data_IF_359141621977
#
_entry.id   IF_359141621977
#
_cell.length_a   1.000
_cell.length_b   1.000
_cell.length_c   1.000
_cell.angle_alpha   90.00
_cell.angle_beta   90.00
_cell.angle_gamma   90.00
#
_symmetry.space_group_name_H-M   'P 1'
#
loop_
_entity.id
_entity.type
_entity.pdbx_description
1 polymer ?
#
# COMPACT_ATOMS: atom_id res chain seq x y z
N UNK A 1 -18.22 26.69 -4.64
CA UNK A 1 -17.59 25.97 -5.31
C UNK A 1 -16.39 26.14 -5.58
N UNK A 2 -15.63 27.28 -6.30
CA UNK A 2 -14.26 26.95 -6.40
C UNK A 2 -13.77 27.93 -5.46
N UNK A 3 -14.30 28.71 -4.66
CA UNK A 3 -13.77 29.63 -3.17
C UNK A 3 -13.83 28.46 -2.37
N UNK A 4 -14.63 27.52 -2.24
CA UNK A 4 -14.68 26.28 -0.80
C UNK A 4 -13.67 25.86 -1.00
N UNK A 5 -13.09 24.97 -2.79
CA UNK A 5 -12.57 24.05 -3.12
C UNK A 5 -11.18 25.07 -2.24
N UNK A 6 -10.72 25.87 -3.04
CA UNK A 6 -9.40 26.70 -2.65
C UNK A 6 -9.42 26.87 -1.09
N UNK A 7 -10.09 26.90 0.08
CA UNK A 7 -10.08 26.99 1.31
C UNK A 7 -9.91 25.62 2.07
N UNK A 8 -10.51 24.87 1.12
CA UNK A 8 -10.26 22.96 1.19
C UNK A 8 -8.60 22.70 1.31
N UNK A 9 -8.19 23.42 0.21
CA UNK A 9 -6.51 22.78 -0.06
C UNK A 9 -5.51 23.71 0.20
N UNK A 10 -6.36 24.95 1.13
CA UNK A 10 -5.65 25.57 1.78
C UNK A 10 -5.56 25.15 3.83
N UNK A 11 -6.56 23.83 3.84
CA UNK A 11 -6.26 23.12 5.29
C UNK A 11 -5.44 22.17 4.80
N UNK A 12 -5.07 21.53 3.67
CA UNK A 12 -3.86 20.29 3.55
C UNK A 12 -2.67 20.63 3.81
N UNK A 13 -2.09 19.98 4.62
CA UNK A 13 -0.76 19.84 5.20
C UNK A 13 0.28 19.40 4.03
N UNK A 14 -0.41 19.06 3.29
CA UNK A 14 0.02 18.02 2.09
C UNK A 14 0.09 19.25 0.91
N UNK A 15 -0.78 20.12 0.52
CA UNK A 15 -0.36 21.66 0.03
C UNK A 15 -0.07 22.84 0.22
N UNK A 16 0.48 22.75 1.68
CA UNK A 16 0.59 24.17 2.14
C UNK A 16 2.28 23.92 1.12
N UNK A 17 3.30 25.03 1.33
CA UNK A 17 4.67 25.23 0.81
C UNK A 17 5.46 25.06 2.07
N UNK A 18 6.55 24.22 1.35
CA UNK A 18 7.69 23.85 2.48
C UNK A 18 8.70 25.41 2.44
N UNK A 19 8.62 25.76 4.02
CA UNK A 19 9.30 27.03 3.54
C UNK A 19 11.39 26.19 3.64
N UNK A 20 11.36 25.18 3.93
CA UNK A 20 12.76 24.85 3.95
C UNK A 20 13.11 25.00 2.59
N UNK A 21 12.41 25.01 1.67
CA UNK A 21 12.82 24.58 0.07
C UNK A 21 12.17 25.56 -1.18
N UNK A 22 11.70 26.91 -0.93
CA UNK A 22 11.35 28.03 -1.24
C UNK A 22 12.07 28.50 -2.47
N UNK A 23 13.23 28.55 -2.66
CA UNK A 23 13.92 28.69 -3.39
C UNK A 23 15.19 27.83 -3.53
N UNK A 24 14.07 26.70 -3.95
CA UNK A 24 14.80 25.22 -4.91
C UNK A 24 15.31 24.98 -5.63
N UNK A 25 14.67 26.17 -6.59
CA UNK A 25 14.73 26.17 -8.45
C UNK A 25 15.91 27.22 -8.62
N UNK A 26 16.87 27.61 -7.43
CA UNK A 26 18.01 28.27 -7.93
C UNK A 26 19.10 27.62 -7.39
N UNK A 27 18.75 26.14 -6.95
CA UNK A 27 19.82 25.40 -5.87
C UNK A 27 20.70 24.61 -7.20
N UNK A 28 21.50 24.66 -7.05
CA UNK A 28 22.50 23.26 -7.45
C UNK A 28 22.36 22.29 -7.46
N UNK A 29 22.34 21.54 -8.27
CA UNK A 29 21.88 20.21 -8.37
C UNK A 29 22.05 19.59 -7.47
N UNK A 30 23.41 19.35 -6.69
CA UNK A 30 23.82 18.38 -5.48
C UNK A 30 23.06 19.01 -4.68
N UNK A 31 22.73 20.43 -3.91
CA UNK A 31 21.60 20.87 -2.84
C UNK A 31 20.49 20.74 -3.43
N UNK A 32 19.89 20.44 -4.49
CA UNK A 32 18.78 19.90 -4.89
C UNK A 32 18.48 18.66 -4.30
N UNK A 33 18.78 18.04 -4.68
CA UNK A 33 19.18 16.60 -4.16
C UNK A 33 19.31 16.31 -2.58
N UNK A 34 20.06 16.86 -1.70
CA UNK A 34 19.97 17.00 -0.66
C UNK A 34 18.85 17.52 -0.04
N UNK A 35 18.95 18.26 -0.33
CA UNK A 35 17.34 18.74 -0.12
C UNK A 35 16.25 18.12 0.03
N UNK A 36 15.55 17.23 -1.34
CA UNK A 36 15.16 15.87 -1.71
C UNK A 36 15.35 15.08 -0.42
N UNK A 37 16.29 14.72 0.01
CA UNK A 37 17.13 13.12 0.89
C UNK A 37 16.62 13.64 2.43
N UNK A 38 17.05 15.18 2.91
CA UNK A 38 16.11 15.60 4.23
C UNK A 38 14.98 15.15 4.46
N UNK A 39 14.16 15.94 3.68
CA UNK A 39 12.37 15.98 3.58
C UNK A 39 12.35 14.20 3.53
N UNK A 40 12.78 13.37 3.07
CA UNK A 40 12.27 12.21 2.73
C UNK A 40 12.45 11.35 3.98
N UNK A 41 14.17 11.72 5.00
CA UNK A 41 14.20 11.12 6.33
C UNK A 41 13.12 11.37 7.24
N UNK A 42 12.00 12.39 6.88
CA UNK A 42 10.98 12.20 7.78
C UNK A 42 10.07 11.45 7.74
N UNK A 43 10.13 10.57 6.55
CA UNK A 43 8.92 9.91 6.26
C UNK A 43 8.72 8.00 7.43
N UNK A 44 9.97 8.50 7.89
CA UNK A 44 9.68 6.83 8.70
C UNK A 44 9.61 7.42 10.47
N UNK A 45 9.63 8.29 10.81
CA UNK A 45 8.74 8.95 11.87
C UNK A 45 8.30 9.78 11.57
N UNK A 46 7.27 9.86 10.83
CA UNK A 46 5.71 10.00 10.23
C UNK A 46 5.09 8.50 10.49
N UNK A 47 5.65 7.57 9.43
CA UNK A 47 4.52 6.17 9.94
C UNK A 47 5.42 5.91 11.43
N UNK A 48 6.16 5.63 12.02
CA UNK A 48 6.67 5.26 13.42
C UNK A 48 5.28 5.59 14.20
N UNK A 49 4.83 6.87 13.78
CA UNK A 49 3.84 7.61 15.07
C UNK A 49 2.60 6.95 14.37
N UNK A 50 2.18 6.16 13.66
CA UNK A 50 1.08 5.49 13.16
C UNK A 50 1.00 4.34 13.19
N UNK A 51 1.83 3.29 14.13
CA UNK A 51 2.42 2.20 13.68
C UNK A 51 0.61 1.48 14.89
N UNK A 52 0.31 2.05 15.68
CA UNK A 52 -1.05 1.83 16.52
C UNK A 52 -2.02 1.42 15.46
N UNK A 53 -2.41 2.23 14.72
CA UNK A 53 -3.45 1.74 13.68
C UNK A 53 -3.09 1.28 12.69
N UNK A 54 -1.52 1.07 12.16
CA UNK A 54 -1.32 0.03 11.33
C UNK A 54 -1.44 -1.76 11.86
N UNK A 55 -0.92 -1.74 13.05
CA UNK A 55 -1.47 -2.67 14.07
C UNK A 55 -3.10 -3.45 14.05
N UNK A 56 -4.08 -2.26 14.22
CA UNK A 56 -5.18 -2.54 14.62
C UNK A 56 -5.42 -3.11 12.56
N UNK A 57 -5.08 -2.26 11.99
CA UNK A 57 -5.72 -2.83 10.03
C UNK A 57 -4.85 -4.63 10.22
N UNK A 58 -3.69 -4.35 10.59
CA UNK A 58 -3.27 -6.02 10.39
C UNK A 58 -3.82 -6.73 10.65
N UNK A 59 -4.37 -6.68 12.62
CA UNK A 59 -4.99 -7.66 12.57
C UNK A 59 -6.27 -8.23 12.27
N UNK A 60 -7.11 -7.26 11.51
CA UNK A 60 -8.46 -7.39 10.93
C UNK A 60 -8.08 -7.89 9.36
N UNK A 61 -6.48 -7.58 8.81
CA UNK A 61 -6.70 -7.98 7.52
C UNK A 61 -6.22 -9.45 7.60
N UNK A 62 -5.47 -10.07 8.89
CA UNK A 62 -5.09 -11.56 9.60
C UNK A 62 -6.72 -12.28 9.68
N UNK A 63 -7.67 -11.71 10.67
CA UNK A 63 -8.71 -11.92 10.19
C UNK A 63 -9.70 -12.42 9.28
N UNK A 64 -9.68 -11.39 8.28
CA UNK A 64 -10.26 -11.50 7.22
C UNK A 64 -10.03 -12.91 6.13
N UNK A 65 -8.15 -12.94 5.91
CA UNK A 65 -7.77 -14.09 5.32
C UNK A 65 -8.15 -15.16 6.16
N UNK A 66 -8.11 -15.59 7.52
CA UNK A 66 -8.60 -17.01 7.86
C UNK A 66 -9.71 -16.83 7.66
N UNK A 67 -10.94 -16.04 7.90
CA UNK A 67 -12.19 -16.38 6.82
C UNK A 67 -12.30 -16.67 5.46
N UNK A 68 -11.15 -16.75 4.71
CA UNK A 68 -11.65 -16.44 3.40
C UNK A 68 -11.63 -15.49 2.69
N UNK A 69 -11.48 -14.39 3.85
CA UNK A 69 -11.47 -12.77 2.74
C UNK A 69 -10.17 -12.53 2.16
N UNK A 70 -10.18 -11.40 1.59
CA UNK A 70 -9.20 -10.52 0.84
C UNK A 70 -8.90 -9.22 1.27
N UNK A 71 -7.39 -8.96 1.28
CA UNK A 71 -7.22 -7.54 0.93
C UNK A 71 -7.37 -7.06 -0.32
N UNK A 72 -7.83 -5.74 -0.12
CA UNK A 72 -8.30 -4.79 -1.63
C UNK A 72 -7.83 -3.50 -1.06
N UNK A 73 -6.88 -2.76 -2.03
CA UNK A 73 -6.60 -1.82 -1.97
C UNK A 73 -7.09 -0.72 -3.17
N UNK A 74 -7.71 0.57 -3.20
CA UNK A 74 -8.44 1.39 -3.85
C UNK A 74 -7.89 2.52 -3.98
N UNK A 75 -7.08 3.38 -5.12
CA UNK A 75 -6.69 4.75 -4.90
C UNK A 75 -6.67 5.04 -6.61
N UNK A 76 -6.20 6.26 -6.37
CA UNK A 76 -5.80 6.86 -7.62
C UNK A 76 -4.44 7.39 -8.24
N UNK A 77 -4.17 7.42 -9.39
CA UNK A 77 -2.63 8.31 -9.67
C UNK A 77 -1.97 7.37 -8.90
N UNK A 78 -0.68 7.64 -8.54
CA UNK A 78 0.15 7.86 -7.61
C UNK A 78 -0.16 6.14 -6.22
N UNK A 79 -1.24 6.91 -5.98
CA UNK A 79 -1.89 6.02 -4.85
C UNK A 79 -2.12 5.02 -5.36
N UNK A 80 -2.92 4.80 -6.18
CA UNK A 80 -3.36 3.47 -6.80
C UNK A 80 -2.32 2.61 -7.34
N UNK A 81 -1.37 3.24 -7.91
CA UNK A 81 -0.26 2.69 -8.17
C UNK A 81 0.61 1.64 -7.58
N UNK A 82 0.59 2.16 -6.47
CA UNK A 82 1.33 2.37 -4.98
C UNK A 82 0.63 0.58 -4.51
N UNK A 83 -0.66 0.69 -4.58
CA UNK A 83 -1.58 -0.11 -4.43
C UNK A 83 -2.08 -1.35 -5.11
N UNK A 84 -1.64 -1.45 -6.03
CA UNK A 84 -1.29 -2.82 -7.23
C UNK A 84 -0.03 -3.16 -7.30
N UNK A 85 1.09 -2.24 -7.63
CA UNK A 85 2.57 -2.67 -7.15
C UNK A 85 2.69 -3.59 -5.87
N UNK A 86 1.91 -3.22 -4.43
CA UNK A 86 2.45 -3.74 -3.23
C UNK A 86 1.26 -5.14 -3.78
N UNK A 87 0.17 -4.81 -4.06
CA UNK A 87 -0.63 -6.66 -4.38
C UNK A 87 -0.45 -7.72 -5.43
N UNK A 88 0.81 -6.88 -6.69
CA UNK A 88 1.12 -7.48 -7.53
C UNK A 88 2.86 -8.43 -7.06
N UNK A 89 3.20 -8.03 -5.88
CA UNK A 89 4.28 -8.42 -5.69
C UNK A 89 3.98 -9.82 -4.24
N UNK A 90 3.18 -9.97 -3.96
CA UNK A 90 2.41 -10.61 -2.90
C UNK A 90 2.34 -11.90 -3.30
N UNK A 91 1.64 -12.56 -4.60
CA UNK A 91 1.85 -13.54 -4.82
C UNK A 91 3.24 -14.52 -5.19
N UNK A 92 4.48 -13.80 -6.07
CA UNK A 92 5.60 -14.11 -6.08
C UNK A 92 6.70 -14.49 -4.63
N UNK A 93 5.81 -13.96 -3.66
CA UNK A 93 7.26 -13.61 -2.81
C UNK A 93 5.90 -14.72 -1.23
N UNK A 94 4.98 -14.43 -1.26
CA UNK A 94 4.05 -15.41 -0.38
C UNK A 94 3.86 -16.69 -0.91
N UNK A 95 3.70 -17.11 -2.27
CA UNK A 95 2.67 -18.05 -2.81
C UNK A 95 1.35 -18.22 -3.11
N UNK A 96 0.63 -16.71 -2.44
CA UNK A 96 -0.58 -16.57 -2.45
C UNK A 96 -1.35 -16.90 -3.89
N UNK A 97 -2.98 -17.15 -4.15
CA UNK A 97 -3.29 -16.63 -5.38
C UNK A 97 -3.05 -15.36 -5.40
N UNK A 98 -3.25 -14.80 -6.85
CA UNK A 98 -3.74 -13.16 -7.26
C UNK A 98 -4.87 -12.94 -6.82
N UNK A 99 -6.06 -13.53 -6.54
CA UNK A 99 -7.73 -12.96 -5.35
C UNK A 99 -7.38 -12.84 -4.17
N UNK A 100 -5.94 -13.37 -3.40
CA UNK A 100 -6.27 -12.75 -2.12
C UNK A 100 -5.59 -11.49 -1.57
N UNK A 101 -4.64 -10.77 -2.48
CA UNK A 101 -4.45 -9.42 -2.29
C UNK A 101 -4.99 -8.60 -3.84
N UNK A 102 -5.77 -7.50 -4.06
CA UNK A 102 -5.95 -7.21 -4.89
C UNK A 102 -5.57 -5.37 -4.88
N UNK A 103 -5.25 -5.22 -5.96
CA UNK A 103 -5.22 -3.42 -6.74
C UNK A 103 -6.23 -2.79 -7.17
N UNK A 104 -6.51 -2.29 -7.20
CA UNK A 104 -8.10 -1.52 -7.87
C UNK A 104 -7.51 0.32 -8.10
N UNK A 105 -7.30 0.87 -9.24
CA UNK A 105 -6.96 1.59 -10.10
C UNK A 105 -8.14 2.84 -10.42
N UNK A 106 -8.11 3.69 -10.01
CA UNK A 106 -9.07 4.86 -10.87
C UNK A 106 -8.91 4.91 -12.46
N UNK A 107 -9.84 4.58 -13.42
CA UNK A 107 -9.44 4.46 -14.60
C UNK A 107 -8.75 3.40 -14.97
N UNK A 108 -9.03 1.96 -14.32
CA UNK A 108 -8.45 1.06 -14.56
C UNK A 108 -6.98 0.53 -15.09
N UNK A 109 -7.01 -0.26 -15.81
CA UNK A 109 -5.42 -1.18 -16.42
C UNK A 109 -4.63 0.26 -16.71
N UNK A 110 -5.01 0.72 -17.57
CA UNK A 110 -4.40 1.59 -18.53
C UNK A 110 -3.94 2.86 -17.85
N UNK A 111 -4.48 3.05 -16.71
CA UNK A 111 -4.14 4.34 -15.51
C UNK A 111 -2.46 3.95 -14.76
N UNK A 112 -2.51 2.84 -14.73
CA UNK A 112 -1.01 2.14 -14.27
C UNK A 112 -0.20 2.86 -15.34
N UNK A 113 0.02 3.19 -15.98
CA UNK A 113 1.13 3.42 -17.37
C UNK A 113 0.64 5.24 -17.87
N UNK A 114 -0.66 5.64 -18.21
CA UNK A 114 -1.24 6.76 -18.32
C UNK A 114 -1.94 7.44 -17.13
N UNK A 115 -1.84 8.65 -17.20
CA UNK A 115 -2.98 9.34 -16.20
C UNK A 115 -4.13 9.27 -16.88
N UNK A 116 -5.30 8.73 -16.41
CA UNK A 116 -6.28 9.00 -17.11
C UNK A 116 -6.91 10.49 -16.31
N UNK A 117 -7.15 11.33 -16.92
CA UNK A 117 -8.20 12.40 -16.23
C UNK A 117 -9.22 12.59 -15.99
N UNK A 118 -10.00 12.66 -14.93
CA UNK A 118 -11.03 12.65 -14.41
C UNK A 118 -11.88 11.54 -13.78
N UNK A 119 -10.86 10.39 -13.69
CA UNK A 119 -11.53 9.20 -13.48
C UNK A 119 -11.30 9.57 -12.14
N UNK A 120 -10.33 9.86 -11.21
CA UNK A 120 -10.45 10.45 -9.62
C UNK A 120 -11.42 11.02 -9.27
N UNK A 121 -12.44 11.66 -10.11
CA UNK A 121 -13.58 12.24 -9.39
C UNK A 121 -14.31 11.55 -9.40
N UNK A 122 -15.01 10.55 -9.99
CA UNK A 122 -16.23 9.53 -10.21
C UNK A 122 -16.28 8.61 -8.81
N UNK A 123 -17.08 9.09 -7.84
CA UNK A 123 -17.57 8.61 -6.95
C UNK A 123 -18.34 7.28 -6.88
N UNK A 124 -18.79 7.19 -8.38
CA UNK A 124 -19.92 5.68 -8.19
C UNK A 124 -18.81 4.82 -8.98
N UNK A 125 -17.93 4.74 -9.96
CA UNK A 125 -16.54 4.39 -10.38
C UNK A 125 -15.83 3.50 -9.02
N UNK A 126 -15.76 4.15 -7.82
CA UNK A 126 -15.21 3.43 -6.82
C UNK A 126 -16.05 2.57 -6.40
N UNK A 127 -16.83 2.61 -6.06
CA UNK A 127 -18.26 1.53 -5.97
C UNK A 127 -18.75 0.54 -6.50
N UNK A 128 -18.82 0.73 -7.90
CA UNK A 128 -18.69 0.18 -8.96
C UNK A 128 -17.33 -0.75 -9.41
N UNK A 129 -16.56 -0.63 -9.06
CA UNK A 129 -14.67 -1.36 -9.12
C UNK A 129 -14.77 -2.37 -8.22
N UNK A 130 -15.54 -2.18 -6.63
CA UNK A 130 -15.63 -2.91 -5.86
C UNK A 130 -16.84 -3.91 -5.86
N UNK A 131 -18.22 -3.21 -6.73
CA UNK A 131 -18.99 -4.27 -6.43
C UNK A 131 -18.40 -5.39 -8.30
N UNK A 132 -17.61 -4.90 -8.95
CA UNK A 132 -17.01 -5.97 -10.42
C UNK A 132 -16.52 -6.49 -9.82
N UNK A 133 -15.55 -7.07 -8.58
CA UNK A 133 -14.80 -8.02 -8.39
C UNK A 133 -15.31 -9.37 -6.99
N UNK A 134 -16.94 -8.52 -7.33
CA UNK A 134 -17.75 -9.20 -6.22
C UNK A 134 -17.82 -8.98 -4.50
N UNK A 135 -17.37 -7.91 -4.00
CA UNK A 135 -16.73 -7.60 -2.79
C UNK A 135 -17.24 -8.52 -1.94
N UNK A 136 -17.31 -8.81 -0.66
CA UNK A 136 -17.71 -9.24 0.18
C UNK A 136 -17.64 -8.47 1.89
N UNK A 137 -18.57 -9.17 3.15
CA UNK A 137 -18.35 -8.39 4.47
C UNK A 137 -16.89 -9.29 4.38
N UNK A 138 -16.54 -10.25 4.15
CA UNK A 138 -15.38 -11.36 4.81
C UNK A 138 -14.04 -10.08 4.39
N UNK A 139 -13.98 -9.26 3.29
CA UNK A 139 -12.88 -8.40 2.80
C UNK A 139 -12.69 -7.08 3.63
N UNK A 140 -11.82 -6.73 4.03
CA UNK A 140 -10.80 -5.70 4.24
C UNK A 140 -10.66 -4.91 2.72
N UNK A 141 -11.09 -3.56 2.85
CA UNK A 141 -10.67 -2.35 1.65
C UNK A 141 -10.00 -1.61 2.17
N UNK A 142 -8.72 -0.84 1.79
CA UNK A 142 -8.25 -0.03 2.29
C UNK A 142 -8.14 1.13 1.26
N UNK A 143 -8.60 2.24 1.37
CA UNK A 143 -8.63 3.32 0.57
C UNK A 143 -7.54 4.33 0.87
N UNK A 144 -6.89 4.47 -0.51
CA UNK A 144 -5.58 5.15 -0.57
C UNK A 144 -6.00 6.65 -1.30
N UNK A 145 -5.54 7.64 -0.49
CA UNK A 145 -5.89 9.15 -1.06
C UNK A 145 -4.43 9.94 0.17
N UNK A 146 -3.68 10.58 -0.89
CA UNK A 146 -2.97 11.49 0.02
C UNK A 146 -3.68 12.60 0.83
N UNK A 147 -4.85 13.41 -0.10
CA UNK A 147 -5.32 14.38 0.38
C UNK A 147 -6.71 13.81 1.05
N UNK A 148 -7.19 12.62 0.61
CA UNK A 148 -7.88 11.68 1.64
C UNK A 148 -9.29 12.54 1.11
N UNK A 149 -10.07 12.94 0.12
CA UNK A 149 -10.74 13.65 -0.89
C UNK A 149 -10.96 13.17 -1.81
N UNK A 150 -10.44 12.43 -2.58
CA UNK A 150 -10.43 11.51 -3.73
C UNK A 150 -11.95 10.78 -3.83
N UNK A 151 -12.95 11.67 -4.66
CA UNK A 151 -14.31 11.06 -4.44
C UNK A 151 -14.10 10.01 -5.39
N UNK A 152 -13.46 9.13 -6.28
CA UNK A 152 -13.28 7.50 -6.25
C UNK A 152 -13.05 6.84 -4.97
N UNK A 153 -12.05 6.85 -4.01
CA UNK A 153 -12.19 6.17 -2.78
C UNK A 153 -12.84 6.72 -2.09
N UNK A 154 -13.73 7.91 -2.01
CA UNK A 154 -14.82 7.87 -1.13
C UNK A 154 -15.85 7.04 -1.49
N UNK A 155 -16.05 7.19 -2.80
CA UNK A 155 -17.54 6.04 -3.16
C UNK A 155 -17.43 4.53 -2.29
N UNK A 156 -16.34 4.18 -3.35
CA UNK A 156 -15.31 3.00 -2.69
C UNK A 156 -15.32 2.57 -1.14
N UNK A 157 -14.89 3.69 -0.32
CA UNK A 157 -15.09 3.35 1.60
C UNK A 157 -16.17 3.44 1.98
N UNK A 158 -17.51 3.92 0.98
CA UNK A 158 -18.66 4.13 1.48
C UNK A 158 -19.67 3.15 0.77
N UNK A 159 -19.30 2.71 0.09
CA UNK A 159 -20.23 1.16 -0.69
C UNK A 159 -19.62 0.08 0.59
N UNK A 160 -17.89 -0.18 0.40
CA UNK A 160 -17.66 -1.12 1.21
C UNK A 160 -18.56 -1.26 2.62
N UNK A 161 -18.59 -0.26 3.44
CA UNK A 161 -18.82 0.18 5.10
C UNK A 161 -20.71 -0.40 4.79
N UNK A 162 -21.33 0.45 3.63
CA UNK A 162 -22.73 -0.44 3.74
C UNK A 162 -22.92 -1.89 3.55
N UNK A 163 -21.93 -2.16 2.52
CA UNK A 163 -22.07 -3.79 2.68
C UNK A 163 -21.45 -4.64 4.02
N UNK A 164 -20.95 -4.10 5.23
CA UNK A 164 -20.08 -4.63 6.03
C UNK A 164 -18.57 -4.87 6.23
N UNK A 165 -18.15 -4.18 5.19
CA UNK A 165 -17.07 -4.81 4.96
C UNK A 165 -16.22 -4.01 6.12
N UNK A 166 -14.73 -4.57 6.26
CA UNK A 166 -13.66 -3.35 7.38
C UNK A 166 -13.06 -2.58 6.33
N UNK A 167 -13.10 -1.46 6.42
CA UNK A 167 -12.53 -0.03 5.75
C UNK A 167 -11.09 0.38 6.69
N UNK A 168 -10.55 0.95 5.82
CA UNK A 168 -9.17 1.53 6.75
C UNK A 168 -8.89 2.81 5.53
N UNK A 169 -8.83 3.66 5.85
CA UNK A 169 -8.04 4.77 5.33
C UNK A 169 -6.71 5.50 5.49
N UNK A 170 -6.12 5.39 4.35
CA UNK A 170 -4.48 5.75 4.31
C UNK A 170 -4.51 7.09 3.36
N UNK A 171 -4.17 8.71 4.49
CA UNK A 171 -3.87 9.48 3.64
C UNK A 171 -2.82 10.05 4.19
N UNK A 172 -2.10 10.95 4.19
CA UNK A 172 -1.06 12.01 4.91
C UNK A 172 -1.66 12.99 5.43
N UNK A 173 -3.14 13.12 5.76
CA UNK A 173 -3.82 14.85 6.21
C UNK A 173 -4.73 13.91 7.28
N UNK A 174 -4.96 14.52 8.65
CA UNK A 174 -4.98 13.97 10.16
C UNK A 174 -6.39 14.21 9.86
N UNK A 175 -6.99 14.81 9.32
CA UNK A 175 -8.89 15.45 9.13
C UNK A 175 -8.94 14.93 7.79
N UNK A 176 -8.84 14.36 6.99
CA UNK A 176 -9.19 13.82 6.47
C UNK A 176 -10.80 13.00 5.77
N UNK A 177 -11.43 13.24 4.62
CA UNK A 177 -12.85 12.91 4.74
C UNK A 177 -12.68 11.44 4.92
N UNK A 178 -11.77 10.73 3.72
CA UNK A 178 -11.90 8.92 3.85
C UNK A 178 -11.86 8.41 5.34
N UNK A 179 -11.14 9.68 6.34
CA UNK A 179 -10.75 8.76 7.41
C UNK A 179 -11.70 9.04 8.46
N UNK A 180 -12.72 9.99 8.39
CA UNK A 180 -14.24 9.86 8.99
C UNK A 180 -15.21 8.52 8.66
N UNK A 181 -15.06 8.29 7.23
CA UNK A 181 -15.49 7.45 7.44
C UNK A 181 -15.30 5.89 7.31
N UNK A 182 -13.90 5.67 7.40
CA UNK A 182 -13.13 4.26 7.61
C UNK A 182 -13.50 4.05 9.07
N UNK A 183 -13.34 2.49 9.75
CA UNK A 183 -13.48 1.93 10.73
C UNK A 183 -12.03 2.76 10.79
N UNK A 184 -10.67 2.32 10.48
CA UNK A 184 -9.63 2.64 11.09
C UNK A 184 -9.11 3.81 10.24
N UNK A 185 -8.57 4.68 10.58
CA UNK A 185 -7.84 5.56 9.70
C UNK A 185 -6.49 5.99 10.10
N UNK A 186 -5.11 5.49 8.86
CA UNK A 186 -3.88 5.39 9.17
C UNK A 186 -3.46 7.02 8.51
N UNK A 187 -3.25 7.71 8.97
CA UNK A 187 -2.24 8.98 8.74
C UNK A 187 -1.08 10.07 8.84
N UNK A 188 0.04 9.56 8.43
CA UNK A 188 1.20 9.57 8.50
C UNK A 188 1.33 11.06 7.92
N UNK A 189 1.37 11.99 8.76
CA UNK A 189 1.91 13.44 8.15
C UNK A 189 3.10 13.63 8.20
N UNK A 190 3.42 13.80 6.95
CA UNK A 190 5.04 14.02 6.34
C UNK A 190 5.21 15.53 6.18
N UNK A 191 4.64 16.20 6.39
CA UNK A 191 4.36 17.40 5.88
C UNK A 191 4.29 18.03 4.50
N UNK A 192 5.11 19.14 4.18
CA UNK A 192 4.20 20.18 2.97
C UNK A 192 5.72 19.60 2.25
N UNK A 193 5.26 18.85 0.93
CA UNK A 193 6.78 18.42 -0.05
C UNK A 193 7.63 19.29 -0.60
N UNK A 194 8.82 18.46 -1.22
CA UNK A 194 9.86 19.56 -1.58
C UNK A 194 9.29 20.11 -2.71
N UNK A 195 8.57 19.76 -3.52
CA UNK A 195 7.95 20.64 -4.40
C UNK A 195 6.24 20.83 -4.38
N UNK A 196 5.76 21.81 -3.96
CA UNK A 196 4.33 21.94 -3.54
C UNK A 196 3.52 21.45 -4.22
N UNK A 197 2.67 20.53 -3.93
CA UNK A 197 1.59 20.01 -4.79
C UNK A 197 1.87 18.37 -4.99
N UNK A 198 3.20 18.08 -5.03
CA UNK A 198 3.87 17.11 -5.97
C UNK A 198 3.96 15.41 -4.97
N UNK A 199 2.47 15.24 -4.35
CA UNK A 199 2.52 14.14 -3.25
C UNK A 199 2.59 12.50 -3.94
N UNK A 200 3.27 12.55 -5.17
CA UNK A 200 3.99 11.47 -5.36
C UNK A 200 5.68 11.25 -4.44
N UNK A 201 6.13 12.43 -4.15
CA UNK A 201 7.66 12.30 -3.41
C UNK A 201 7.19 11.67 -2.01
N UNK A 202 7.38 12.60 -1.09
CA UNK A 202 7.66 11.56 0.48
C UNK A 202 6.00 11.28 0.95
N UNK A 203 4.85 11.71 0.64
CA UNK A 203 3.82 11.36 0.75
C UNK A 203 3.36 10.17 0.32
N UNK A 204 4.26 9.72 -0.76
CA UNK A 204 3.82 8.36 -2.14
C UNK A 204 4.80 7.56 -1.12
N UNK A 205 6.02 8.02 -0.42
CA UNK A 205 6.76 7.20 0.32
C UNK A 205 6.26 6.49 1.56
N UNK A 206 5.43 7.53 2.17
CA UNK A 206 5.04 6.95 3.22
C UNK A 206 3.49 6.07 3.02
N UNK A 207 2.85 6.25 2.22
CA UNK A 207 2.20 5.07 1.83
C UNK A 207 2.21 3.81 1.04
N UNK A 208 3.64 3.66 0.70
CA UNK A 208 4.29 2.40 0.40
C UNK A 208 4.67 2.11 1.60
N UNK A 209 5.17 2.68 2.85
CA UNK A 209 5.77 1.97 3.67
C UNK A 209 4.60 1.19 4.37
N UNK A 210 3.55 2.21 4.59
CA UNK A 210 2.65 1.43 5.12
C UNK A 210 1.93 0.81 4.57
N UNK A 211 1.76 0.26 3.10
CA UNK A 211 1.47 -0.87 2.45
C UNK A 211 2.30 -2.14 2.58
N UNK A 212 3.25 -1.68 2.22
CA UNK A 212 4.25 -3.13 2.61
C UNK A 212 4.09 -3.53 3.97
N UNK A 213 4.01 -2.84 5.30
CA UNK A 213 3.73 -3.11 6.68
C UNK A 213 2.73 -4.00 6.47
N UNK A 214 1.64 -3.60 6.08
CA UNK A 214 -0.17 -3.94 5.78
C UNK A 214 0.55 -5.57 5.48
N UNK A 215 0.27 -5.55 3.91
CA UNK A 215 0.86 -6.69 3.22
C UNK A 215 1.98 -7.90 4.13
N UNK A 216 3.19 -7.17 4.32
CA UNK A 216 3.93 -8.30 5.06
C UNK A 216 3.32 -8.65 6.20
N UNK A 217 3.46 -7.85 6.99
CA UNK A 217 2.84 -8.23 8.41
C UNK A 217 1.98 -9.32 8.66
N UNK A 218 0.77 -8.91 7.74
CA UNK A 218 -0.71 -9.90 7.49
C UNK A 218 -0.10 -11.15 7.25
N UNK A 219 0.82 -11.47 6.02
CA UNK A 219 1.74 -12.49 5.81
C UNK A 219 2.86 -13.42 6.52
N UNK A 220 3.15 -12.57 7.03
CA UNK A 220 3.94 -13.39 8.38
C UNK A 220 2.84 -13.75 9.80
N UNK A 221 1.70 -13.59 9.92
CA UNK A 221 0.77 -13.34 11.29
C UNK A 221 0.09 -14.80 10.34
N UNK A 222 -0.28 -14.87 9.52
CA UNK A 222 -0.72 -16.50 8.97
C UNK A 222 0.49 -17.31 8.52
N UNK A 223 1.54 -17.03 8.96
CA UNK A 223 2.37 -18.27 8.98
C UNK A 223 3.29 -18.27 7.39
N UNK A 224 3.29 -17.25 6.87
CA UNK A 224 3.95 -17.22 5.36
C UNK A 224 5.57 -17.02 5.64
N UNK A 225 5.65 -17.20 6.75
CA UNK A 225 7.59 -16.95 6.87
C UNK A 225 8.03 -18.08 8.02
N UNK A 226 9.17 -18.71 7.69
CA UNK A 226 9.86 -19.25 9.25
C UNK A 226 11.03 -17.71 9.59
N UNK A 227 11.08 -17.88 10.79
CA UNK A 227 11.84 -16.46 11.04
C UNK A 227 11.88 -15.25 10.26
N UNK A 228 12.78 -15.09 9.45
CA UNK A 228 12.71 -13.87 8.63
C UNK A 228 12.72 -14.44 7.13
N UNK A 229 12.64 -15.58 7.28
CA UNK A 229 13.10 -16.40 5.91
C UNK A 229 11.45 -16.78 5.08
N UNK A 230 11.39 -16.41 3.73
CA UNK A 230 10.78 -16.41 2.60
C UNK A 230 10.52 -17.94 2.20
N UNK A 231 9.42 -18.80 2.83
CA UNK A 231 9.40 -20.21 3.44
C UNK A 231 7.79 -20.39 1.75
N UNK A 232 7.73 -19.32 1.28
CA UNK A 232 6.22 -20.09 0.85
C UNK A 232 6.31 -19.26 -0.86
N UNK A 233 7.79 -18.82 -0.97
CA UNK A 233 7.89 -18.11 -2.73
C UNK A 233 7.75 -19.41 -3.68
N UNK A 234 7.21 -18.59 -5.10
CA UNK A 234 7.45 -19.78 -6.07
C UNK A 234 8.37 -19.75 -6.29
N UNK A 235 8.97 -20.86 -6.57
CA UNK A 235 10.87 -21.43 -7.22
C UNK A 235 10.47 -21.59 -8.68
N UNK A 236 10.15 -20.16 -9.84
CA UNK A 236 9.74 -20.68 -10.66
C UNK A 236 10.69 -20.31 -12.07
N UNK A 237 11.73 -19.62 -11.68
CA UNK A 237 13.19 -19.84 -12.29
C UNK A 237 14.64 -20.47 -11.53
N UNK A 238 15.60 -20.83 -11.95
CA UNK A 238 17.11 -21.03 -11.21
C UNK A 238 17.39 -20.06 -10.46
N UNK A 239 17.18 -19.02 -10.71
CA UNK A 239 17.62 -17.80 -9.50
C UNK A 239 16.37 -18.31 -7.92
N UNK A 240 15.72 -18.25 -8.28
CA UNK A 240 14.43 -19.07 -7.47
C UNK A 240 14.63 -20.02 -6.49
N UNK A 241 15.05 -21.38 -7.40
CA UNK A 241 15.09 -22.50 -7.08
C UNK A 241 16.42 -22.27 -6.44
N UNK A 242 17.55 -21.59 -6.54
CA UNK A 242 18.73 -21.48 -5.66
C UNK A 242 18.29 -20.68 -4.48
N UNK A 243 18.00 -19.52 -4.81
CA UNK A 243 17.44 -19.22 -3.28
C UNK A 243 16.54 -20.53 -2.49
N UNK A 244 15.57 -20.60 -3.19
CA UNK A 244 14.77 -21.92 -2.23
C UNK A 244 15.69 -22.98 -1.19
N UNK A 245 16.86 -23.42 -2.35
CA UNK A 245 17.76 -24.75 -1.57
C UNK A 245 19.09 -23.51 -0.47
N UNK A 246 19.08 -22.39 -0.89
CA UNK A 246 19.69 -21.67 0.10
C UNK A 246 18.69 -21.44 1.67
N UNK A 247 17.92 -21.18 1.58
CA UNK A 247 16.79 -20.96 2.49
C UNK A 247 16.38 -22.24 3.23
N UNK A 248 16.57 -23.42 2.67
CA UNK A 248 16.55 -24.46 3.31
C UNK A 248 17.91 -24.95 4.47
N UNK A 249 18.88 -24.59 3.60
CA UNK A 249 20.10 -24.37 4.27
C UNK A 249 20.46 -24.08 5.64
N UNK A 250 19.75 -22.37 5.02
CA UNK A 250 19.56 -21.66 6.39
C UNK A 250 19.04 -21.84 7.74
N UNK A 251 17.84 -22.32 7.23
CA UNK A 251 16.76 -22.82 8.21
C UNK A 251 17.14 -24.08 9.40
N UNK A 252 17.71 -25.08 8.58
CA UNK A 252 18.50 -26.67 9.21
C UNK A 252 19.72 -26.74 8.86
N UNK A 253 20.48 -26.16 8.76
CA UNK A 253 22.20 -26.43 8.52
C UNK A 253 22.62 -27.34 7.41
N UNK A 254 21.57 -27.98 6.99
CA UNK A 254 22.23 -29.36 5.98
C UNK A 254 23.06 -28.80 4.82
N UNK A 255 23.36 -29.48 4.53
CA UNK A 255 24.41 -29.31 3.28
C UNK A 255 23.54 -28.94 1.86
N UNK A 256 24.14 -28.30 0.52
CA UNK A 256 23.53 -28.17 -0.71
C UNK A 256 22.50 -29.22 -0.62
N UNK A 257 23.77 -30.37 -1.29
CA UNK A 257 23.01 -31.60 -1.62
C UNK A 257 21.85 -32.20 -0.29
N UNK A 258 21.77 -32.28 0.46
CA UNK A 258 20.52 -32.37 1.74
C UNK A 258 19.66 -31.61 0.93
N UNK A 259 19.83 -30.20 0.92
CA UNK A 259 18.69 -29.25 0.71
C UNK A 259 18.02 -29.46 -0.48
N UNK A 260 18.62 -29.44 -1.45
CA UNK A 260 18.50 -30.01 -3.34
C UNK A 260 17.62 -31.23 -3.56
N UNK A 261 18.10 -32.20 -2.60
CA UNK A 261 17.25 -33.81 -2.72
C UNK A 261 15.97 -33.38 -2.07
N UNK A 262 15.78 -32.77 -0.74
CA UNK A 262 14.70 -32.29 -0.05
C UNK A 262 13.57 -31.54 -1.27
N UNK A 263 13.78 -30.46 -1.26
CA UNK A 263 13.17 -29.92 -2.62
C UNK A 263 12.93 -30.38 -3.74
N UNK A 264 13.66 -31.00 -4.36
CA UNK A 264 13.75 -32.23 -5.09
C UNK A 264 12.10 -33.26 -5.12
N UNK A 265 11.95 -33.58 -3.73
CA UNK A 265 11.07 -34.52 -3.69
C UNK A 265 9.69 -33.73 -3.02
N UNK A 266 9.69 -33.22 -2.72
CA UNK A 266 8.81 -31.73 -2.35
C UNK A 266 7.89 -31.00 -3.67
N UNK A 267 8.68 -31.04 -4.65
CA UNK A 267 8.52 -30.24 -5.73
C UNK A 267 8.55 -29.09 -5.69
N UNK A 268 9.97 -28.48 -5.13
CA UNK A 268 10.26 -27.33 -4.51
C UNK A 268 9.52 -26.93 -3.51
N UNK A 269 8.50 -27.04 -2.55
CA UNK A 269 7.60 -26.73 -1.55
C UNK A 269 8.73 -26.63 -0.39
N UNK A 270 9.09 -25.37 -0.19
CA UNK A 270 9.65 -25.35 1.34
C UNK A 270 9.42 -25.31 2.59
N UNK A 271 7.90 -25.76 2.82
CA UNK A 271 7.48 -26.15 4.07
C UNK A 271 7.34 -27.70 3.79
#
# INVERSE_FOLDING_TARGET
>A
MMHDLLSELDSLVSEERNPRTMQIDLQPTDEILRSMNREDRLVPEAVEKVIPQITAAVDRIVAAFERGGRLIYLGAGTSGRLGVLDASECPPTFGIPYTMVVGLIAGGPDALVKATEGAEDDAADGAKALANIGLTKSDVVVGIAVSGRTPYVIGGLQYARDLGATTVALSCNPAAIIGRIADISIAPVVGPEVLTGSTRLKSGTAQKLVLNMLSTASMIRIGKSYQNLMVDMNASNKKLVARAIRIVMQATGCTEDTAAGALARTGNDLK
#
